data_IF_539949962647
#
_entry.id   IF_539949962647
#
_cell.length_a   1.000
_cell.length_b   1.000
_cell.length_c   1.000
_cell.angle_alpha   90.00
_cell.angle_beta   90.00
_cell.angle_gamma   90.00
#
_symmetry.space_group_name_H-M   'P 1'
#
loop_
_entity.id
_entity.type
_entity.pdbx_description
1 polymer ?
#
# COMPACT_ATOMS: atom_id res chain seq x y z
N UNK A 1 -37.95 -6.99 -21.95
CA UNK A 1 -38.10 -6.27 -20.58
C UNK A 1 -39.08 -4.92 -21.08
N UNK A 2 -39.96 -5.41 -22.38
CA UNK A 2 -41.31 -4.40 -22.89
C UNK A 2 -42.65 -4.62 -21.70
N UNK A 3 -42.83 -3.40 -21.52
CA UNK A 3 -44.10 -3.51 -21.15
C UNK A 3 -45.15 -3.82 -21.67
N UNK A 4 -46.71 -4.12 -21.26
CA UNK A 4 -47.92 -4.67 -22.13
C UNK A 4 -48.11 -4.08 -23.47
N UNK A 5 -47.91 -2.64 -23.20
CA UNK A 5 -48.02 -1.79 -24.28
C UNK A 5 -47.12 -1.87 -25.79
N UNK A 6 -46.15 -2.63 -25.19
CA UNK A 6 -44.95 -2.59 -26.36
C UNK A 6 -43.63 -1.17 -26.40
N UNK A 7 -43.84 -0.72 -25.02
CA UNK A 7 -43.12 0.29 -24.95
C UNK A 7 -41.77 -0.43 -23.66
N UNK A 8 -40.27 -0.02 -23.78
CA UNK A 8 -39.47 -0.07 -22.71
C UNK A 8 -39.75 0.10 -21.61
N UNK A 9 -39.70 -0.68 -20.25
CA UNK A 9 -39.49 -0.64 -19.04
C UNK A 9 -38.21 0.32 -18.91
N UNK A 10 -38.45 1.13 -18.08
CA UNK A 10 -37.01 1.95 -17.31
C UNK A 10 -36.07 1.06 -16.47
N UNK A 11 -34.81 1.09 -16.77
CA UNK A 11 -34.20 -0.05 -16.28
C UNK A 11 -34.07 0.43 -14.84
N UNK A 12 -34.98 1.66 -13.98
CA UNK A 12 -34.93 1.64 -12.50
C UNK A 12 -36.46 1.08 -12.20
N UNK A 13 -37.25 0.61 -12.83
CA UNK A 13 -38.70 -0.25 -12.96
C UNK A 13 -38.11 -1.92 -12.76
N UNK A 14 -37.40 -1.85 -14.11
CA UNK A 14 -36.73 -3.35 -14.08
C UNK A 14 -36.05 -3.89 -13.32
N UNK A 15 -34.90 -3.22 -12.71
CA UNK A 15 -34.00 -3.49 -11.50
C UNK A 15 -34.51 -2.82 -10.53
N UNK A 16 -34.97 -3.00 -9.43
CA UNK A 16 -35.30 -1.42 -8.41
C UNK A 16 -34.15 -1.94 -7.76
N UNK A 17 -33.62 -2.50 -7.33
CA UNK A 17 -31.93 -3.33 -6.39
C UNK A 17 -30.86 -2.72 -7.40
N UNK A 18 -30.66 -2.09 -8.44
CA UNK A 18 -29.29 -2.18 -8.90
C UNK A 18 -28.99 -1.08 -8.60
N UNK A 19 -27.75 -1.27 -8.19
CA UNK A 19 -26.69 -0.17 -7.74
C UNK A 19 -27.09 1.15 -8.65
N UNK A 20 -27.61 2.65 -8.19
CA UNK A 20 -27.38 3.86 -9.13
C UNK A 20 -25.67 3.83 -9.58
N UNK A 21 -25.58 3.62 -10.87
CA UNK A 21 -24.40 3.76 -11.53
C UNK A 21 -24.29 5.40 -12.22
N UNK A 22 -23.94 6.17 -11.20
CA UNK A 22 -23.91 7.49 -11.79
C UNK A 22 -22.19 7.87 -11.96
N UNK A 23 -22.99 7.37 -14.04
CA UNK A 23 -21.78 7.83 -14.60
C UNK A 23 -20.83 8.72 -14.64
N UNK A 24 -19.70 8.84 -14.12
CA UNK A 24 -19.20 10.14 -14.13
C UNK A 24 -16.92 9.91 -14.67
N UNK A 25 -17.34 10.89 -14.45
CA UNK A 25 -15.56 10.84 -15.34
C UNK A 25 -14.62 10.62 -14.10
N UNK A 26 -14.13 9.06 -13.37
CA UNK A 26 -13.30 8.54 -12.62
C UNK A 26 -11.79 7.66 -12.91
N UNK A 27 -11.09 8.33 -14.45
CA UNK A 27 -10.18 7.48 -14.55
C UNK A 27 -9.15 8.30 -14.03
N UNK A 28 -9.08 9.51 -13.06
CA UNK A 28 -7.62 9.59 -12.62
C UNK A 28 -8.13 9.03 -10.55
N UNK A 29 -8.81 8.54 -10.26
CA UNK A 29 -9.03 7.22 -9.46
C UNK A 29 -9.08 5.74 -9.70
N UNK A 30 -8.90 5.64 -10.70
CA UNK A 30 -9.04 4.72 -11.56
C UNK A 30 -7.67 3.86 -11.75
N UNK A 31 -6.83 5.04 -12.40
CA UNK A 31 -5.53 5.17 -12.51
C UNK A 31 -5.16 5.28 -11.18
N UNK A 32 -5.29 5.89 -10.23
CA UNK A 32 -4.37 5.78 -8.92
C UNK A 32 -4.91 4.63 -7.86
N UNK A 33 -5.44 3.66 -7.89
CA UNK A 33 -6.35 2.64 -7.93
C UNK A 33 -5.19 1.56 -8.17
N UNK A 34 -5.34 1.51 -9.22
CA UNK A 34 -4.60 0.64 -10.22
C UNK A 34 -2.90 0.77 -10.20
N UNK A 35 -2.70 1.93 -10.05
CA UNK A 35 -1.07 1.91 -9.47
C UNK A 35 -0.27 1.90 -8.39
N UNK A 36 -1.81 1.75 -7.47
CA UNK A 36 -0.96 1.11 -5.87
C UNK A 36 -0.73 -0.20 -6.11
N UNK A 37 -1.84 -0.64 -6.87
CA UNK A 37 -0.98 -2.77 -6.79
C UNK A 37 0.08 -2.59 -8.06
N UNK A 38 0.61 -1.56 -8.75
CA UNK A 38 1.33 -2.00 -10.24
C UNK A 38 2.97 -2.18 -9.49
N UNK A 39 3.92 -2.32 -10.69
CA UNK A 39 5.14 -2.11 -10.31
C UNK A 39 5.75 -1.07 -9.81
N UNK A 40 4.76 0.17 -9.89
CA UNK A 40 5.53 1.08 -8.57
C UNK A 40 5.71 0.31 -7.20
N UNK A 41 4.89 -0.05 -6.65
CA UNK A 41 4.44 -0.94 -5.47
C UNK A 41 6.02 -2.07 -4.82
N UNK A 42 6.14 -2.17 -5.88
CA UNK A 42 7.27 -3.39 -6.03
C UNK A 42 8.21 -2.72 -5.77
N UNK A 43 8.68 -1.45 -6.56
CA UNK A 43 9.91 -0.38 -6.06
C UNK A 43 9.92 0.09 -4.92
N UNK A 44 8.78 0.16 -4.44
CA UNK A 44 9.12 0.81 -3.04
C UNK A 44 9.23 -0.50 -1.56
N UNK A 45 8.63 -1.34 -1.98
CA UNK A 45 8.85 -2.82 -0.89
C UNK A 45 10.57 -3.11 -1.62
N UNK A 46 11.00 -2.85 -2.86
CA UNK A 46 12.69 -2.99 -2.99
C UNK A 46 13.36 -1.81 -2.16
N UNK A 47 12.96 -0.31 -2.17
CA UNK A 47 13.67 0.51 -1.64
C UNK A 47 13.58 0.29 -0.02
N UNK A 48 12.25 -0.46 0.66
CA UNK A 48 12.44 -0.59 2.28
C UNK A 48 13.10 -1.91 2.17
N UNK A 49 13.68 -2.85 1.59
CA UNK A 49 14.25 -4.25 2.03
C UNK A 49 15.54 -3.81 1.95
N UNK A 50 15.92 -2.88 1.08
CA UNK A 50 17.55 -2.57 0.89
C UNK A 50 17.51 -1.20 1.78
N UNK A 51 17.04 -0.63 2.43
CA UNK A 51 17.47 -0.08 3.53
C UNK A 51 17.40 -0.30 4.85
N UNK A 52 16.76 -1.53 4.84
CA UNK A 52 16.06 -2.23 6.43
C UNK A 52 17.26 -3.24 6.40
N UNK A 53 17.57 -3.69 5.44
CA UNK A 53 18.32 -4.84 5.53
C UNK A 53 20.29 -4.56 6.40
N UNK A 54 20.87 -3.90 6.76
CA UNK A 54 22.01 -3.46 7.21
C UNK A 54 21.74 -3.38 8.49
N UNK A 55 20.44 -2.26 9.35
CA UNK A 55 19.89 -2.32 10.56
C UNK A 55 20.65 -2.97 11.27
N UNK A 56 20.62 -4.15 11.52
CA UNK A 56 21.64 -5.61 12.21
C UNK A 56 22.37 -6.04 12.02
N UNK A 57 22.42 -6.11 10.78
CA UNK A 57 23.14 -7.09 10.17
C UNK A 57 24.96 -6.47 9.71
N UNK A 58 25.15 -5.26 9.80
CA UNK A 58 26.28 -4.39 9.91
C UNK A 58 26.92 -4.26 11.37
N UNK A 59 26.06 -4.33 12.42
CA UNK A 59 26.71 -4.57 13.68
C UNK A 59 27.92 -5.48 13.71
N UNK A 60 27.36 -6.83 13.07
CA UNK A 60 27.37 -8.30 13.33
C UNK A 60 28.69 -8.05 12.38
N UNK A 61 28.73 -7.54 11.31
CA UNK A 61 29.95 -7.40 10.28
C UNK A 61 31.07 -6.44 10.21
N UNK A 62 31.01 -5.37 11.38
CA UNK A 62 31.94 -4.71 12.36
C UNK A 62 31.97 -4.88 13.75
N UNK A 63 31.94 -6.06 13.83
CA UNK A 63 32.16 -6.78 15.48
C UNK A 63 31.33 -5.81 16.14
N UNK A 64 31.10 -4.80 16.01
CA UNK A 64 30.74 -3.90 17.29
C UNK A 64 29.34 -4.39 18.41
N UNK A 65 28.95 -5.50 18.04
CA UNK A 65 27.23 -6.50 19.17
C UNK A 65 28.21 -6.60 19.93
N UNK A 66 30.03 -7.19 20.24
CA UNK A 66 30.16 -7.32 21.32
C UNK A 66 30.16 -6.37 22.45
N UNK A 67 30.55 -4.98 21.78
CA UNK A 67 30.43 -3.68 22.30
C UNK A 67 29.30 -3.49 22.91
N UNK A 68 27.77 -3.48 22.13
CA UNK A 68 26.78 -3.15 22.34
C UNK A 68 26.32 -4.39 23.53
N UNK A 69 26.68 -5.52 23.63
CA UNK A 69 25.88 -6.34 24.86
C UNK A 69 26.74 -5.97 26.15
N UNK A 70 27.74 -5.62 25.80
CA UNK A 70 28.39 -5.09 27.15
C UNK A 70 27.76 -3.69 27.85
N UNK A 71 27.24 -3.28 27.00
CA UNK A 71 26.44 -2.46 27.52
C UNK A 71 25.28 -2.19 28.61
N UNK A 72 24.99 -1.53 29.51
CA UNK A 72 24.08 -2.30 30.64
C UNK A 72 22.21 -1.32 29.67
N UNK A 73 22.29 -0.88 28.83
CA UNK A 73 21.32 -0.61 28.33
C UNK A 73 21.10 -1.07 26.53
N UNK A 74 22.47 -1.58 26.50
CA UNK A 74 22.74 -1.93 24.76
C UNK A 74 21.99 -3.17 23.90
N UNK A 75 21.09 -3.80 24.83
CA UNK A 75 20.61 -5.10 24.73
C UNK A 75 19.27 -4.88 24.84
N UNK A 76 18.32 -4.12 24.91
CA UNK A 76 16.89 -3.98 25.42
C UNK A 76 16.60 -2.42 24.77
N UNK A 77 16.97 -1.18 25.16
CA UNK A 77 16.94 0.05 24.59
C UNK A 77 16.97 0.67 23.46
N UNK A 78 18.44 -0.26 22.60
CA UNK A 78 19.09 0.24 21.75
C UNK A 78 17.99 -0.61 20.66
N UNK A 79 17.83 -2.00 20.82
CA UNK A 79 16.81 -2.58 19.52
C UNK A 79 15.68 -2.40 19.28
N UNK A 80 15.08 -1.71 20.73
CA UNK A 80 13.63 -1.13 20.65
C UNK A 80 13.86 -0.07 19.62
N UNK A 81 14.69 1.08 19.67
CA UNK A 81 14.77 2.18 19.22
C UNK A 81 15.13 2.03 17.41
N UNK A 82 16.25 0.96 17.29
CA UNK A 82 15.86 0.80 16.45
C UNK A 82 14.52 0.15 15.48
N UNK A 83 14.35 -0.93 16.23
CA UNK A 83 12.70 -1.05 15.64
C UNK A 83 12.16 0.23 15.13
N UNK A 84 11.38 0.98 16.18
CA UNK A 84 10.82 2.60 15.95
C UNK A 84 11.41 3.17 14.51
N UNK A 85 12.83 3.29 15.18
CA UNK A 85 13.46 3.79 13.90
C UNK A 85 13.21 3.54 12.35
N UNK A 86 13.12 2.39 11.99
CA UNK A 86 12.76 1.66 11.44
C UNK A 86 11.52 1.60 10.96
N UNK A 87 10.22 1.55 11.34
CA UNK A 87 9.23 1.63 11.61
C UNK A 87 8.09 3.08 10.95
N UNK A 88 9.29 4.05 11.90
CA UNK A 88 8.83 5.38 11.20
C UNK A 88 9.76 5.93 9.96
N UNK A 89 10.97 5.56 9.28
CA UNK A 89 11.38 5.48 8.22
C UNK A 89 10.30 4.55 6.85
N UNK A 90 10.67 3.77 7.08
CA UNK A 90 9.13 3.06 6.57
C UNK A 90 8.23 3.68 6.13
N UNK A 91 7.29 3.67 7.29
CA UNK A 91 6.04 4.67 7.45
C UNK A 91 6.13 5.79 6.61
N UNK A 92 7.12 6.97 6.76
CA UNK A 92 7.66 8.04 6.17
C UNK A 92 8.00 7.89 4.71
N UNK A 93 8.25 6.93 4.58
CA UNK A 93 8.51 6.78 2.99
C UNK A 93 7.36 6.34 2.15
N UNK A 94 6.53 5.35 2.73
CA UNK A 94 5.17 5.01 2.14
C UNK A 94 4.34 5.98 2.00
N UNK A 95 4.54 7.44 3.13
CA UNK A 95 3.34 8.70 3.16
C UNK A 95 4.15 9.52 1.99
N UNK A 96 5.67 9.70 1.77
CA UNK A 96 6.01 10.15 0.28
C UNK A 96 5.80 9.88 -0.86
N UNK A 97 5.42 8.38 -0.73
CA UNK A 97 4.88 7.83 -1.67
C UNK A 97 3.64 8.05 -2.26
N UNK A 98 2.74 7.76 -1.46
CA UNK A 98 1.47 7.96 -1.79
C UNK A 98 0.82 9.19 -2.22
N UNK A 99 2.09 10.43 -1.34
CA UNK A 99 1.54 11.87 -1.71
C UNK A 99 2.10 12.23 -3.23
N UNK A 100 2.78 11.94 -3.33
CA UNK A 100 3.73 11.71 -4.76
C UNK A 100 2.77 11.11 -6.26
N UNK A 101 2.16 9.89 -5.41
CA UNK A 101 1.08 9.60 -6.84
C UNK A 101 -0.17 10.49 -6.54
N UNK A 102 -0.79 10.85 -5.53
CA UNK A 102 -2.44 11.61 -5.39
C UNK A 102 -1.59 13.32 -6.04
N UNK A 103 -0.48 13.95 -6.16
CA UNK A 103 -0.43 14.71 -6.64
C UNK A 103 -0.28 14.48 -8.06
N UNK A 104 0.80 13.26 -9.09
CA UNK A 104 0.78 12.98 -9.77
C UNK A 104 -0.64 12.73 -10.65
N UNK A 105 -1.38 11.63 -10.40
CA UNK A 105 -2.35 11.45 -10.92
C UNK A 105 -3.58 12.60 -10.81
N UNK A 106 -3.51 13.22 -9.59
CA UNK A 106 -4.49 14.52 -9.35
C UNK A 106 -4.02 15.73 -10.59
N UNK A 107 -2.40 16.06 -11.03
CA UNK A 107 -2.64 16.91 -12.06
C UNK A 107 -2.63 16.17 -13.42
N UNK A 108 -2.20 14.77 -13.79
CA UNK A 108 -2.67 14.70 -15.21
C UNK A 108 -3.91 14.35 -14.91
N UNK A 109 -4.89 13.63 -14.66
CA UNK A 109 -6.25 13.23 -14.64
C UNK A 109 -7.10 13.78 -13.99
N UNK A 110 -6.80 14.60 -12.88
CA UNK A 110 -7.95 15.21 -12.08
C UNK A 110 -8.23 14.28 -11.00
N UNK A 111 -8.80 14.61 -9.88
CA UNK A 111 -9.44 13.60 -8.42
C UNK A 111 -11.08 14.09 -8.39
N UNK A 112 -11.46 14.48 -9.95
CA UNK A 112 -13.21 14.56 -9.90
C UNK A 112 -13.89 13.17 -9.88
N UNK A 113 -14.87 13.16 -9.38
CA UNK A 113 -15.30 11.86 -8.84
C UNK A 113 -15.28 10.59 -7.98
N UNK A 114 -14.56 11.51 -7.03
CA UNK A 114 -14.52 10.82 -5.57
C UNK A 114 -15.74 9.71 -4.52
N UNK A 115 -17.01 10.39 -5.02
CA UNK A 115 -18.04 9.84 -4.47
C UNK A 115 -18.97 9.26 -5.50
N UNK A 116 -18.10 8.75 -6.84
CA UNK A 116 -18.41 8.02 -7.81
C UNK A 116 -18.23 6.61 -7.11
N UNK A 117 -19.51 5.85 -7.45
CA UNK A 117 -19.49 3.90 -7.33
C UNK A 117 -18.24 3.60 -8.20
N UNK A 118 -17.55 3.01 -7.11
CA UNK A 118 -16.21 2.12 -7.89
C UNK A 118 -16.67 1.15 -9.04
N UNK A 119 -18.27 0.47 -9.18
CA UNK A 119 -18.74 -0.21 -10.53
C UNK A 119 -19.11 0.99 -11.76
N UNK A 120 -18.52 2.16 -11.61
CA UNK A 120 -18.97 3.05 -12.95
C UNK A 120 -17.00 2.26 -13.39
N UNK A 121 -16.20 1.69 -13.06
CA UNK A 121 -15.17 1.38 -14.16
C UNK A 121 -14.95 0.01 -14.30
N UNK A 122 -14.56 0.00 -15.47
CA UNK A 122 -14.27 -1.22 -16.28
C UNK A 122 -13.76 -2.12 -14.87
N UNK A 123 -12.56 -1.75 -14.13
CA UNK A 123 -11.70 -2.86 -13.88
C UNK A 123 -12.61 -3.58 -12.51
N UNK A 124 -13.70 -2.70 -12.29
CA UNK A 124 -14.23 -2.92 -10.98
C UNK A 124 -16.25 -2.74 -10.91
N UNK A 125 -16.14 -3.44 -12.41
CA UNK A 125 -18.12 -3.36 -12.87
C UNK A 125 -17.86 -4.66 -12.18
N UNK A 126 -17.53 -5.57 -12.28
CA UNK A 126 -18.19 -7.19 -11.42
C UNK A 126 -18.09 -7.21 -9.95
N UNK A 127 -17.63 -5.96 -9.50
CA UNK A 127 -17.68 -6.43 -7.70
C UNK A 127 -18.80 -6.06 -7.38
N UNK A 128 -18.97 -6.81 -6.10
CA UNK A 128 -20.10 -6.90 -5.29
C UNK A 128 -20.14 -6.14 -4.63
N UNK A 129 -19.25 -5.20 -4.00
CA UNK A 129 -19.70 -4.22 -3.19
C UNK A 129 -20.24 -2.94 -3.32
N UNK A 130 -20.71 -2.04 -2.75
CA UNK A 130 -21.14 -0.95 -3.73
C UNK A 130 -20.68 0.31 -2.98
N UNK A 131 -19.30 0.20 -3.13
CA UNK A 131 -18.11 1.20 -2.23
C UNK A 131 -17.90 2.51 -3.87
N UNK A 132 -17.36 3.65 -2.78
CA UNK A 132 -17.16 4.49 -3.33
C UNK A 132 -15.65 4.87 -4.10
N UNK A 133 -15.25 5.44 -4.76
CA UNK A 133 -13.75 5.52 -5.11
C UNK A 133 -12.85 5.95 -3.86
N UNK A 134 -13.52 6.75 -3.06
CA UNK A 134 -12.81 7.56 -1.66
C UNK A 134 -12.54 6.42 -0.87
N UNK A 135 -14.00 5.51 -0.40
CA UNK A 135 -13.78 4.60 0.47
C UNK A 135 -12.38 3.02 0.29
N UNK A 136 -12.72 2.94 -1.24
CA UNK A 136 -11.27 1.86 -1.72
C UNK A 136 -10.67 2.22 -1.57
N UNK A 137 -9.67 3.67 -1.85
CA UNK A 137 -8.53 4.26 -2.00
C UNK A 137 -8.70 4.33 0.16
N UNK A 138 -9.14 4.17 1.10
CA UNK A 138 -8.56 4.34 2.50
C UNK A 138 -8.62 2.84 2.79
N UNK A 139 -9.36 2.11 2.31
CA UNK A 139 -9.19 0.61 2.65
C UNK A 139 -7.76 0.02 2.06
N UNK A 140 -7.35 0.53 0.82
CA UNK A 140 -6.23 -0.03 -0.21
C UNK A 140 -4.68 0.79 0.54
N UNK A 141 -4.88 1.68 1.36
CA UNK A 141 -4.40 2.82 2.26
C UNK A 141 -3.71 1.81 3.15
N UNK A 142 -4.89 1.36 3.66
CA UNK A 142 -4.70 0.40 5.37
C UNK A 142 -4.06 -1.16 4.57
N UNK A 143 -4.37 -1.65 3.91
CA UNK A 143 -3.88 -2.60 3.39
C UNK A 143 -2.91 -2.41 3.13
N UNK A 144 -2.38 -1.62 2.73
CA UNK A 144 -0.95 -1.37 2.19
C UNK A 144 -0.09 -0.90 3.15
N UNK A 145 -0.53 -0.50 4.10
CA UNK A 145 0.75 -0.02 5.84
C UNK A 145 0.51 -1.55 6.57
N UNK A 146 0.03 -2.35 6.30
CA UNK A 146 -0.08 -3.96 7.19
C UNK A 146 0.61 -4.52 6.15
N UNK A 147 0.46 -4.38 5.11
CA UNK A 147 1.80 -4.97 3.86
C UNK A 147 3.08 -4.67 4.19
N UNK A 148 3.36 -3.48 4.37
CA UNK A 148 4.86 -2.94 4.34
C UNK A 148 5.09 -3.06 5.84
N UNK A 149 4.58 -2.94 6.79
CA UNK A 149 4.73 -3.52 8.22
C UNK A 149 5.10 -4.56 8.49
N UNK A 150 4.37 -5.68 7.68
CA UNK A 150 4.43 -7.15 8.07
C UNK A 150 5.90 -7.52 7.24
N UNK A 151 6.23 -6.73 5.64
CA UNK A 151 7.61 -7.19 5.26
C UNK A 151 8.44 -6.20 6.18
N UNK A 152 8.63 -5.46 6.68
CA UNK A 152 9.58 -4.27 7.93
C UNK A 152 9.65 -5.53 8.62
N UNK A 153 8.99 -6.05 9.21
CA UNK A 153 9.26 -7.03 10.31
C UNK A 153 9.87 -8.02 9.85
N UNK A 154 9.90 -9.03 9.07
CA UNK A 154 10.34 -10.16 8.37
C UNK A 154 11.67 -9.65 8.32
N UNK A 155 12.17 -8.59 7.20
CA UNK A 155 13.10 -8.28 6.88
C UNK A 155 14.10 -7.52 8.06
N UNK A 156 13.62 -7.04 9.03
CA UNK A 156 14.46 -6.72 10.29
C UNK A 156 14.71 -8.33 10.95
N UNK A 157 13.92 -9.21 11.16
CA UNK A 157 14.15 -10.17 11.72
C UNK A 157 15.50 -10.96 10.55
N UNK A 158 15.72 -11.19 9.54
CA UNK A 158 16.15 -11.75 8.73
C UNK A 158 17.46 -10.89 9.31
N UNK A 159 17.52 -9.58 8.91
CA UNK A 159 18.80 -8.66 9.04
C UNK A 159 19.07 -9.21 10.68
N UNK A 160 18.75 -9.77 11.95
CA UNK A 160 19.19 -9.89 13.04
C UNK A 160 19.77 -11.11 13.56
N UNK A 161 19.40 -11.65 12.01
CA UNK A 161 20.37 -13.31 12.10
C UNK A 161 21.49 -13.41 11.07
N UNK A 162 21.41 -12.78 10.15
CA UNK A 162 22.72 -12.82 9.28
C UNK A 162 23.27 -11.92 9.63
N UNK A 163 24.78 -12.37 9.48
CA UNK A 163 26.14 -11.57 9.99
C UNK A 163 26.98 -10.73 8.54
N UNK A 164 26.48 -10.61 7.37
CA UNK A 164 26.34 -9.63 6.56
C UNK A 164 25.33 -9.01 5.90
N UNK A 165 25.53 -7.55 5.20
CA UNK A 165 24.42 -7.23 5.33
C UNK A 165 24.03 -7.71 3.61
N UNK A 166 24.96 -8.08 2.67
CA UNK A 166 24.53 -8.58 1.28
C UNK A 166 23.90 -9.72 1.64
N UNK A 167 24.04 -10.88 2.52
CA UNK A 167 23.66 -12.25 2.85
C UNK A 167 22.13 -11.88 3.57
N UNK A 168 21.76 -10.77 4.00
CA UNK A 168 20.29 -10.61 4.91
C UNK A 168 19.45 -9.52 3.70
N UNK A 169 20.17 -9.19 2.50
CA UNK A 169 19.35 -8.63 1.49
C UNK A 169 19.29 -9.47 0.59
N UNK A 170 19.47 -10.30 0.25
CA UNK A 170 19.54 -11.67 -1.02
C UNK A 170 18.07 -12.44 -0.17
N UNK A 171 18.22 -12.65 1.03
CA UNK A 171 17.56 -13.84 2.03
C UNK A 171 15.82 -13.07 2.01
N UNK A 172 16.15 -11.58 2.18
CA UNK A 172 14.97 -10.82 2.41
C UNK A 172 14.17 -10.65 0.41
N UNK A 173 14.87 -10.91 -0.38
CA UNK A 173 14.16 -10.28 -1.65
C UNK A 173 13.61 -11.70 -1.95
#
# INVERSE_FOLDING_TARGET
>A
LTNSDGSFKSLETAYPNSPTVTLGYCDGWDKLLSGMGSILSIMICLIVVITLSPVFSEEYALHTDSIIYSARYGRTKLTTSKIIAALEVVIGTYLLYLLLNLVLYGCTYGLQGWNVSIQSSLHYASSIYNLTFLQMFFISVILNIFGIVALTTITLFLSAQMSSPVTALITSC
#
